data_IF_428305612130
#
_entry.id   IF_428305612130
#
_cell.length_a   1.000
_cell.length_b   1.000
_cell.length_c   1.000
_cell.angle_alpha   90.00
_cell.angle_beta   90.00
_cell.angle_gamma   90.00
#
_symmetry.space_group_name_H-M   'P 1'
#
loop_
_entity.id
_entity.type
_entity.pdbx_description
1 polymer ?
#
# COMPACT_ATOMS: atom_id res chain seq x y z
N UNK A 1 -3.77 -5.08 11.58
CA UNK A 1 -5.02 -5.55 12.04
C UNK A 1 -6.04 -6.01 10.62
N UNK A 2 -6.76 -5.74 10.96
CA UNK A 2 -8.19 -5.95 9.96
C UNK A 2 -7.66 -5.17 8.60
N UNK A 3 -6.84 -3.79 8.74
CA UNK A 3 -6.86 -2.95 7.59
C UNK A 3 -6.40 -3.67 6.28
N UNK A 4 -5.53 -4.12 6.29
CA UNK A 4 -4.61 -5.08 5.40
C UNK A 4 -5.22 -6.35 4.61
N UNK A 5 -5.92 -6.82 5.57
CA UNK A 5 -6.70 -7.96 5.59
C UNK A 5 -7.60 -7.91 4.43
N UNK A 6 -8.41 -6.63 4.79
CA UNK A 6 -10.03 -6.32 4.11
C UNK A 6 -9.50 -5.92 2.64
N UNK A 7 -8.44 -5.12 2.37
CA UNK A 7 -8.24 -4.26 1.49
C UNK A 7 -7.65 -5.65 0.24
N UNK A 8 -6.56 -6.58 0.84
CA UNK A 8 -6.30 -7.42 0.21
C UNK A 8 -7.31 -8.74 -0.52
N UNK A 9 -8.06 -9.15 0.92
CA UNK A 9 -8.69 -10.18 0.60
C UNK A 9 -9.74 -9.94 -0.55
N UNK A 10 -10.34 -9.24 -0.98
CA UNK A 10 -11.22 -8.49 -1.87
C UNK A 10 -10.90 -8.47 -3.23
N UNK A 11 -9.47 -8.41 -3.47
CA UNK A 11 -8.88 -8.49 -4.78
C UNK A 11 -9.55 -9.73 -5.37
N UNK A 12 -9.98 -9.46 -7.01
CA UNK A 12 -10.71 -10.71 -7.35
C UNK A 12 -9.90 -11.82 -7.88
N UNK A 13 -8.60 -11.45 -7.99
CA UNK A 13 -7.72 -12.72 -7.87
C UNK A 13 -8.14 -13.81 -6.56
N UNK A 14 -8.44 -13.18 -5.60
CA UNK A 14 -8.43 -14.21 -5.13
C UNK A 14 -9.97 -15.28 -4.82
N UNK A 15 -10.51 -14.79 -5.54
CA UNK A 15 -11.94 -15.44 -5.93
C UNK A 15 -11.79 -16.77 -7.05
N UNK A 16 -10.67 -16.90 -7.47
CA UNK A 16 -10.20 -17.38 -8.72
C UNK A 16 -9.53 -18.81 -8.31
N UNK A 17 -9.49 -19.99 -8.92
CA UNK A 17 -8.81 -21.27 -8.80
C UNK A 17 -7.75 -21.14 -9.22
N UNK A 18 -6.92 -19.99 -9.07
CA UNK A 18 -5.22 -19.91 -9.38
C UNK A 18 -4.60 -19.95 -8.18
N UNK A 19 -4.28 -21.11 -7.47
CA UNK A 19 -3.21 -20.76 -6.54
C UNK A 19 -1.66 -20.22 -6.89
N UNK A 20 -1.68 -20.36 -7.58
CA UNK A 20 0.33 -19.13 -8.06
C UNK A 20 -0.83 -17.95 -7.93
N UNK A 21 -1.44 -17.53 -8.75
CA UNK A 21 -1.64 -16.45 -8.23
C UNK A 21 -2.17 -15.70 -7.17
N UNK A 22 -2.88 -16.42 -6.07
CA UNK A 22 -2.88 -16.31 -4.49
C UNK A 22 -1.51 -16.14 -3.94
N UNK A 23 -0.98 -17.45 -4.02
CA UNK A 23 0.68 -16.80 -3.51
C UNK A 23 1.61 -15.86 -3.41
N UNK A 24 1.22 -15.66 -5.01
CA UNK A 24 2.33 -14.54 -5.39
C UNK A 24 1.64 -13.03 -4.74
N UNK A 25 -0.03 -12.52 -4.88
CA UNK A 25 -0.26 -12.03 -4.11
C UNK A 25 -0.01 -11.72 -2.94
N UNK A 26 -0.07 -13.17 -2.15
CA UNK A 26 0.35 -13.18 -0.45
C UNK A 26 1.90 -12.50 -0.45
N UNK A 27 2.90 -12.71 -1.42
CA UNK A 27 3.92 -12.70 -1.43
C UNK A 27 4.43 -11.16 -1.75
N UNK A 28 3.24 -10.53 -2.48
CA UNK A 28 3.45 -8.87 -2.82
C UNK A 28 2.96 -8.66 -1.45
N UNK A 29 2.35 -8.60 -0.88
CA UNK A 29 1.37 -8.09 0.16
C UNK A 29 2.67 -8.07 1.59
N UNK A 30 2.89 -9.18 1.46
CA UNK A 30 4.09 -9.00 2.02
C UNK A 30 5.36 -8.00 2.09
N UNK A 31 5.44 -8.32 1.23
CA UNK A 31 6.88 -7.25 0.41
C UNK A 31 6.20 -5.58 1.24
N UNK A 32 4.88 -5.57 0.56
CA UNK A 32 4.54 -4.14 0.66
C UNK A 32 4.03 -3.91 2.11
N UNK A 33 4.48 -4.44 2.74
CA UNK A 33 3.63 -4.79 4.24
C UNK A 33 5.07 -4.08 5.12
N UNK A 34 6.31 -4.52 4.35
CA UNK A 34 7.41 -4.90 5.34
C UNK A 34 8.01 -3.72 4.71
N UNK A 35 8.11 -2.77 3.50
CA UNK A 35 8.54 -1.88 2.95
C UNK A 35 7.97 -0.47 3.22
N UNK A 36 6.67 -0.62 4.11
CA UNK A 36 5.80 0.43 4.35
C UNK A 36 6.58 0.64 5.79
N UNK A 37 7.37 -0.20 6.50
CA UNK A 37 7.85 -0.06 7.96
C UNK A 37 8.94 1.13 7.54
N UNK A 38 9.55 1.16 6.40
CA UNK A 38 10.82 1.85 5.95
C UNK A 38 10.40 3.38 5.48
N UNK A 39 8.92 3.67 5.18
CA UNK A 39 8.57 5.36 4.89
C UNK A 39 9.04 6.07 6.11
N UNK A 40 8.61 7.27 6.08
CA UNK A 40 8.60 7.97 6.82
C UNK A 40 7.08 8.16 8.10
N UNK A 41 6.98 8.51 9.03
CA UNK A 41 5.88 8.23 9.75
C UNK A 41 4.69 8.83 8.56
N UNK A 42 4.84 10.13 8.39
CA UNK A 42 3.81 10.51 7.28
C UNK A 42 3.70 10.22 5.99
N UNK A 43 4.33 9.39 5.27
CA UNK A 43 4.44 8.60 4.11
C UNK A 43 3.69 7.28 4.65
N UNK A 44 3.96 6.71 5.55
CA UNK A 44 3.14 5.51 5.97
C UNK A 44 1.80 5.76 6.46
N UNK A 45 1.45 6.63 6.92
CA UNK A 45 0.34 7.23 7.36
C UNK A 45 -0.66 7.30 6.03
N UNK A 46 -0.28 8.58 5.05
CA UNK A 46 -1.02 8.69 4.18
C UNK A 46 -1.05 7.53 2.82
N UNK A 47 -0.08 6.68 2.64
CA UNK A 47 -0.23 5.54 2.37
C UNK A 47 -1.23 4.22 2.65
N UNK A 48 -1.19 4.30 4.00
CA UNK A 48 -2.25 3.33 4.71
C UNK A 48 -3.40 3.96 4.24
N UNK A 49 -3.82 5.24 4.82
CA UNK A 49 -5.49 5.77 4.55
C UNK A 49 -5.90 6.15 3.04
N UNK A 50 -4.88 5.81 1.82
CA UNK A 50 -5.27 6.30 1.01
C UNK A 50 -5.15 4.78 -0.36
N UNK A 51 -4.04 4.22 0.29
CA UNK A 51 -4.03 2.18 -0.70
C UNK A 51 -4.28 1.14 -0.28
N UNK A 52 -4.38 1.50 1.38
CA UNK A 52 -5.05 0.11 1.68
C UNK A 52 -6.19 0.47 2.43
N UNK A 53 -6.48 1.49 2.97
CA UNK A 53 -7.96 1.45 3.07
C UNK A 53 -8.84 2.40 2.26
N UNK A 54 -8.59 3.16 1.22
CA UNK A 54 -8.92 3.20 0.44
C UNK A 54 -10.21 4.59 0.32
N UNK A 55 -9.48 5.62 1.60
CA UNK A 55 -10.02 6.68 1.81
C UNK A 55 -10.24 7.55 1.28
N UNK A 56 -10.86 8.34 0.62
CA UNK A 56 -10.74 9.76 -0.05
C UNK A 56 -9.90 11.25 0.28
N UNK A 57 -9.37 11.46 -0.58
CA UNK A 57 -8.26 12.46 -0.31
C UNK A 57 -8.78 13.68 1.04
N UNK A 58 -10.23 14.03 0.52
CA UNK A 58 -10.98 14.72 1.83
C UNK A 58 -10.80 14.09 3.07
N UNK A 59 -11.29 12.78 2.64
CA UNK A 59 -11.34 12.19 4.44
C UNK A 59 -9.97 12.28 5.05
N UNK A 60 -9.09 11.70 4.41
CA UNK A 60 -7.84 11.75 4.92
C UNK A 60 -7.03 13.26 5.78
N UNK A 61 -7.85 14.30 4.79
CA UNK A 61 -7.51 15.74 5.03
C UNK A 61 -8.17 15.54 6.62
N UNK A 62 -9.93 15.54 6.32
CA UNK A 62 -10.38 15.54 8.26
C UNK A 62 -9.65 14.53 9.11
N UNK A 63 -9.43 13.13 8.38
CA UNK A 63 -8.81 12.95 9.84
C UNK A 63 -7.38 13.40 10.19
N UNK A 64 -6.58 13.46 9.11
CA UNK A 64 -5.40 13.56 9.59
C UNK A 64 -4.65 15.09 9.93
N UNK A 65 -5.61 15.98 9.21
CA UNK A 65 -5.31 17.60 9.58
C UNK A 65 -4.11 17.78 8.14
N UNK A 66 -3.69 17.06 7.45
CA UNK A 66 -2.51 17.32 6.19
C UNK A 66 -3.89 18.28 5.25
N UNK A 67 -2.49 18.79 4.57
CA UNK A 67 -3.29 19.78 3.00
C UNK A 67 -3.52 18.79 2.18
N UNK A 68 -4.22 18.78 1.32
CA UNK A 68 -4.55 17.50 -0.13
C UNK A 68 -3.04 18.07 -0.84
N UNK A 69 -2.07 18.83 -0.74
CA UNK A 69 -0.39 19.16 -1.48
C UNK A 69 0.06 17.97 -0.89
N UNK A 70 -0.02 18.30 0.82
CA UNK A 70 1.02 17.61 2.02
C UNK A 70 0.37 15.33 1.71
N UNK A 71 -0.90 15.96 1.81
CA UNK A 71 -1.05 14.11 1.14
C UNK A 71 -0.56 13.28 0.03
N UNK A 72 -0.75 14.28 -1.32
CA UNK A 72 -0.33 14.20 -2.25
C UNK A 72 0.93 13.11 -2.68
N UNK A 73 1.98 14.70 -2.23
CA UNK A 73 3.33 14.77 -2.35
C UNK A 73 3.50 13.42 -1.48
N UNK A 74 2.76 13.03 0.15
CA UNK A 74 3.91 12.12 0.57
C UNK A 74 3.19 10.84 -0.31
N UNK A 75 2.11 10.50 -0.59
CA UNK A 75 1.83 9.55 -0.91
C UNK A 75 2.41 9.07 -2.37
N UNK A 76 2.61 10.11 -3.43
CA UNK A 76 3.88 10.59 -4.40
C UNK A 76 5.07 9.66 -3.68
N UNK A 77 5.51 10.34 -3.25
CA UNK A 77 6.75 9.58 -1.94
C UNK A 77 6.73 8.09 -1.63
N UNK A 78 5.71 7.80 -1.14
CA UNK A 78 5.96 6.88 -0.26
C UNK A 78 5.76 6.09 -1.99
N UNK A 79 4.42 5.75 -2.57
CA UNK A 79 4.43 4.93 -3.98
C UNK A 79 5.67 4.75 -4.19
N UNK A 80 6.58 5.94 -4.68
CA UNK A 80 7.96 5.46 -5.19
C UNK A 80 8.65 4.97 -4.71
N UNK A 81 8.83 4.97 -3.38
CA UNK A 81 9.78 4.09 -2.43
C UNK A 81 9.47 2.78 -2.50
N UNK A 82 8.30 2.37 -2.71
CA UNK A 82 8.07 1.13 -2.36
C UNK A 82 8.02 0.58 -3.88
N UNK A 83 8.04 1.06 -4.87
CA UNK A 83 8.23 0.35 -6.26
C UNK A 83 9.38 0.26 -6.55
N UNK A 84 10.18 1.69 -6.22
CA UNK A 84 11.52 1.38 -6.21
C UNK A 84 12.06 -0.31 -5.80
N UNK A 85 11.62 -0.33 -4.68
CA UNK A 85 12.49 -1.75 -3.46
C UNK A 85 11.68 -2.89 -4.10
N UNK A 86 10.20 -3.14 -4.86
CA UNK A 86 9.87 -3.82 -5.77
C UNK A 86 10.49 -4.54 -6.98
N UNK A 87 10.94 -3.34 -7.96
CA UNK A 87 12.03 -3.42 -8.64
C UNK A 87 12.70 -4.47 -8.42
N UNK A 88 13.88 -3.68 -7.31
CA UNK A 88 14.82 -4.45 -7.01
C UNK A 88 14.83 -5.88 -6.36
N UNK A 89 13.91 -6.36 -5.89
CA UNK A 89 14.09 -7.59 -5.58
C UNK A 89 13.20 -8.27 -7.21
N UNK A 90 12.45 -7.84 -7.85
CA UNK A 90 12.04 -8.62 -8.94
C UNK A 90 13.69 -8.71 -10.32
N UNK A 91 14.45 -7.81 -9.89
CA UNK A 91 15.73 -7.67 -10.76
C UNK A 91 16.89 -8.55 -10.33
N UNK A 92 16.88 -9.80 -8.68
CA UNK A 92 17.34 -10.19 -8.26
C UNK A 92 16.90 -11.54 -8.79
N UNK A 93 15.87 -11.77 -8.95
CA UNK A 93 15.49 -12.93 -9.46
C UNK A 93 16.06 -13.39 -11.08
#
# INVERSE_FOLDING_TARGET
GALSDIAFSELPILSDDNVEAVLVNRELKAHILYFMQQLTPKQKLVFTLRDIEELEIKEIEIITGLTSIQIKTNLYLARKSIRKKLNEINKER
#
